data_IF_914251766206
#
_entry.id   IF_914251766206
#
_cell.length_a   1.000
_cell.length_b   1.000
_cell.length_c   1.000
_cell.angle_alpha   90.00
_cell.angle_beta   90.00
_cell.angle_gamma   90.00
#
_symmetry.space_group_name_H-M   'P 1'
#
loop_
_entity.id
_entity.type
_entity.pdbx_description
1 polymer ?
#
# COMPACT_ATOMS: atom_id res chain seq x y z
N UNK A 1 24.92 -2.68 19.82
CA UNK A 1 24.28 -4.11 19.56
C UNK A 1 24.27 -4.15 18.25
N UNK A 2 24.14 -4.25 17.00
CA UNK A 2 24.55 -4.53 15.77
C UNK A 2 23.67 -3.61 14.64
N UNK A 3 24.25 -2.56 14.53
CA UNK A 3 23.79 -1.95 12.93
C UNK A 3 23.75 -2.89 11.74
N UNK A 4 22.47 -3.42 11.33
CA UNK A 4 22.13 -4.35 10.58
C UNK A 4 21.80 -3.16 9.31
N UNK A 5 23.06 -3.08 8.57
CA UNK A 5 22.73 -2.58 7.16
C UNK A 5 21.56 -2.91 6.28
N UNK A 6 20.73 -2.38 6.06
CA UNK A 6 19.41 -3.06 5.64
C UNK A 6 20.04 -3.01 4.42
N UNK A 7 20.44 -4.32 3.50
CA UNK A 7 20.96 -4.88 1.96
C UNK A 7 19.66 -4.38 1.81
N UNK A 8 19.60 -3.03 0.61
CA UNK A 8 18.78 -3.05 -0.50
C UNK A 8 17.62 -4.25 -0.87
N UNK A 9 17.11 -4.65 -0.64
CA UNK A 9 16.68 -5.91 -1.59
C UNK A 9 15.71 -5.37 -2.56
N UNK A 10 16.84 -5.27 -4.00
CA UNK A 10 16.27 -5.27 -4.87
C UNK A 10 15.55 -6.14 -5.95
N UNK A 11 13.99 -5.89 -6.03
CA UNK A 11 12.87 -7.26 -6.44
C UNK A 11 12.40 -6.71 -7.67
N UNK A 12 12.99 -7.91 -9.07
CA UNK A 12 12.25 -7.49 -10.26
C UNK A 12 10.76 -8.01 -10.83
N UNK A 13 10.10 -7.37 -11.03
CA UNK A 13 8.70 -8.21 -11.65
C UNK A 13 8.57 -7.40 -12.77
N UNK A 14 7.22 -8.08 -13.62
CA UNK A 14 6.98 -7.43 -14.90
C UNK A 14 5.38 -7.54 -14.78
N UNK A 15 4.76 -6.21 -15.35
CA UNK A 15 3.26 -5.94 -15.23
C UNK A 15 3.25 -6.27 -17.01
N UNK A 16 2.31 -7.18 -17.25
CA UNK A 16 1.64 -7.29 -18.69
C UNK A 16 0.34 -6.69 -18.86
N UNK A 17 0.50 -5.76 -20.11
CA UNK A 17 -0.88 -5.20 -20.19
C UNK A 17 -1.99 -5.48 -21.00
N UNK A 18 -3.03 -5.31 -21.17
CA UNK A 18 -4.29 -6.02 -21.90
C UNK A 18 -3.59 -6.41 -23.39
N UNK A 19 -2.70 -5.36 -24.03
CA UNK A 19 -2.32 -5.61 -25.31
C UNK A 19 -0.93 -6.55 -25.55
N UNK A 20 -0.94 -7.22 -24.20
CA UNK A 20 0.33 -8.29 -24.16
C UNK A 20 1.81 -7.79 -24.08
N UNK A 21 1.62 -6.58 -23.92
CA UNK A 21 2.87 -5.49 -23.54
C UNK A 21 3.78 -5.84 -22.25
N UNK A 22 4.37 -5.97 -22.28
CA UNK A 22 5.83 -6.37 -21.07
C UNK A 22 6.15 -5.04 -20.60
N UNK A 23 6.66 -4.83 -19.28
CA UNK A 23 6.85 -3.81 -18.53
C UNK A 23 7.76 -3.98 -17.22
N UNK A 24 9.12 -4.12 -17.42
CA UNK A 24 10.07 -4.88 -16.25
C UNK A 24 9.67 -3.53 -15.62
N UNK A 25 9.94 -3.80 -14.23
CA UNK A 25 9.99 -2.93 -13.34
C UNK A 25 10.91 -3.41 -12.38
N UNK A 26 11.54 -2.84 -11.42
CA UNK A 26 12.49 -3.04 -10.03
C UNK A 26 11.48 -2.31 -9.33
N UNK A 27 11.58 -2.66 -7.50
CA UNK A 27 11.30 -2.29 -6.75
C UNK A 27 12.28 -2.37 -5.65
N UNK A 28 12.28 -1.07 -4.64
CA UNK A 28 13.50 -1.26 -3.59
C UNK A 28 12.75 -0.81 -2.51
N UNK A 29 13.00 -1.28 -1.36
CA UNK A 29 12.62 -1.13 0.25
C UNK A 29 13.40 -0.25 0.71
N UNK A 30 12.62 1.25 1.13
CA UNK A 30 13.78 2.64 1.58
C UNK A 30 13.18 2.42 2.77
N UNK A 31 13.32 2.21 3.92
CA UNK A 31 12.52 2.14 5.27
C UNK A 31 11.26 1.33 5.03
N UNK A 32 10.57 1.85 5.82
CA UNK A 32 8.81 1.82 5.62
C UNK A 32 7.98 1.79 3.92
N UNK A 33 8.92 2.07 3.11
CA UNK A 33 8.58 2.42 1.48
C UNK A 33 9.06 1.83 0.71
N UNK A 34 8.60 1.70 -0.19
CA UNK A 34 8.80 1.21 -1.38
C UNK A 34 8.88 2.28 -2.41
N UNK A 35 10.38 2.21 -3.05
CA UNK A 35 10.67 2.69 -4.71
C UNK A 35 10.83 1.89 -5.71
N UNK A 36 9.36 2.34 -6.63
CA UNK A 36 9.53 1.81 -7.98
C UNK A 36 10.11 2.18 -9.14
N UNK A 37 10.46 1.42 -9.83
CA UNK A 37 11.40 2.10 -10.92
C UNK A 37 10.82 1.07 -12.36
N UNK A 38 9.64 1.38 -13.00
CA UNK A 38 9.95 0.75 -14.82
C UNK A 38 10.93 1.61 -15.90
N UNK A 39 11.79 0.19 -16.56
CA UNK A 39 12.38 0.40 -17.50
C UNK A 39 11.60 1.27 -18.82
N UNK A 40 10.54 0.98 -18.63
CA UNK A 40 9.78 1.63 -19.92
C UNK A 40 8.52 2.42 -19.51
N UNK A 41 7.91 3.56 -19.94
CA UNK A 41 6.79 3.78 -19.41
C UNK A 41 5.25 3.55 -20.73
N UNK A 42 4.34 3.23 -19.86
CA UNK A 42 3.39 2.72 -20.69
C UNK A 42 2.95 4.52 -21.18
N UNK A 43 2.25 4.27 -22.59
CA UNK A 43 1.43 5.81 -23.30
C UNK A 43 0.55 6.10 -22.55
N UNK A 44 -0.34 4.90 -22.01
CA UNK A 44 -1.54 5.95 -21.46
C UNK A 44 -1.91 5.50 -20.22
N UNK A 45 -2.01 6.86 -19.89
CA UNK A 45 -2.53 7.14 -18.41
C UNK A 45 -2.87 6.26 -17.72
N UNK A 46 -4.39 5.81 -18.10
CA UNK A 46 -4.99 4.51 -17.88
C UNK A 46 -4.33 3.07 -17.36
N UNK A 47 -3.62 3.04 -18.60
CA UNK A 47 -2.55 2.13 -18.26
C UNK A 47 -1.09 1.95 -17.25
N UNK A 48 -0.96 3.34 -17.05
CA UNK A 48 -0.01 4.10 -15.65
C UNK A 48 -0.29 3.49 -14.58
N UNK A 49 -1.69 3.99 -14.38
CA UNK A 49 -2.34 3.43 -13.12
C UNK A 49 -2.77 1.84 -12.95
N UNK A 50 -3.20 1.31 -13.66
CA UNK A 50 -3.00 -0.23 -13.87
C UNK A 50 -1.49 -0.64 -13.19
N UNK A 51 -0.48 -0.34 -14.22
CA UNK A 51 0.90 -0.86 -13.63
C UNK A 51 1.03 -0.30 -12.27
N UNK A 52 0.80 0.64 -11.67
CA UNK A 52 1.20 1.38 -10.41
C UNK A 52 0.53 0.86 -9.59
N UNK A 53 -1.15 0.14 -9.65
CA UNK A 53 -1.55 -0.68 -8.88
C UNK A 53 -1.43 -2.34 -9.10
N UNK A 54 -1.25 -2.65 -10.23
CA UNK A 54 0.24 -3.82 -9.97
C UNK A 54 1.11 -3.93 -9.14
N UNK A 55 1.95 -2.95 -8.84
CA UNK A 55 2.87 -2.79 -7.86
C UNK A 55 2.43 -2.92 -6.77
N UNK A 56 1.48 -2.47 -6.39
CA UNK A 56 0.90 -2.46 -4.44
C UNK A 56 0.67 -4.04 -4.65
N UNK A 57 0.07 -4.64 -5.41
CA UNK A 57 -0.28 -6.07 -5.20
C UNK A 57 0.87 -6.77 -5.21
N UNK A 58 1.86 -6.32 -5.76
CA UNK A 58 3.29 -6.93 -6.00
C UNK A 58 4.04 -7.03 -4.76
N UNK A 59 4.19 -5.63 -4.44
CA UNK A 59 4.65 -5.13 -2.67
C UNK A 59 4.09 -6.01 -1.63
N UNK A 60 2.30 -5.32 -1.76
CA UNK A 60 1.73 -6.59 -0.13
C UNK A 60 1.38 -6.97 -0.33
N UNK A 61 1.26 -7.76 -1.34
CA UNK A 61 0.53 -8.91 -1.43
C UNK A 61 -0.94 -9.07 -1.37
N UNK A 62 -1.41 -7.78 -1.14
CA UNK A 62 -2.88 -7.94 -0.70
C UNK A 62 -3.89 -7.53 -1.90
N UNK A 63 -4.92 -9.09 -1.93
CA UNK A 63 -5.83 -9.14 -2.85
C UNK A 63 -6.94 -8.27 -2.31
N UNK A 64 -7.12 -7.82 -1.43
CA UNK A 64 -8.65 -6.91 -0.64
C UNK A 64 -7.91 -5.24 -1.43
N UNK A 65 -7.11 -4.93 -2.11
CA UNK A 65 -6.95 -3.55 -2.31
C UNK A 65 -8.26 -3.47 -3.50
N UNK A 66 -8.90 -2.12 -3.42
CA UNK A 66 -9.38 -1.97 -4.15
C UNK A 66 -9.14 -1.38 -5.85
N UNK A 67 -9.67 -1.94 -6.53
CA UNK A 67 -8.93 -1.63 -7.93
C UNK A 67 -9.30 0.09 -8.49
N UNK A 68 -9.94 0.55 -7.65
CA UNK A 68 -10.40 2.11 -8.14
C UNK A 68 -9.62 2.84 -6.55
N UNK A 69 -9.40 4.03 -6.96
CA UNK A 69 -8.50 4.94 -6.26
C UNK A 69 -9.49 5.19 -5.13
N UNK A 70 -9.34 5.94 -3.83
CA UNK A 70 -10.03 6.35 -3.00
C UNK A 70 -10.11 7.57 -3.41
N UNK A 71 -9.30 8.41 -3.45
CA UNK A 71 -8.73 10.16 -3.60
C UNK A 71 -7.73 9.86 -3.86
N UNK A 72 -7.38 11.00 -5.02
CA UNK A 72 -5.81 11.45 -5.35
C UNK A 72 -5.27 12.85 -4.67
N UNK A 73 -4.15 13.40 -4.67
CA UNK A 73 -3.91 14.90 -4.13
C UNK A 73 -2.42 14.26 -4.96
N UNK A 74 -2.13 15.72 -4.97
CA UNK A 74 -0.58 16.24 -5.17
C UNK A 74 0.22 16.60 -4.09
N UNK A 75 1.67 15.88 -3.85
CA UNK A 75 2.26 16.13 -2.58
C UNK A 75 3.98 16.12 -3.81
N UNK A 76 4.60 17.58 -3.14
CA UNK A 76 5.99 17.65 -3.48
C UNK A 76 6.07 17.61 -4.78
N UNK A 77 4.97 17.92 -5.80
CA UNK A 77 4.99 17.42 -7.43
C UNK A 77 4.62 15.80 -7.51
N UNK A 78 4.78 15.21 -6.72
CA UNK A 78 4.37 14.11 -7.06
C UNK A 78 2.72 13.74 -6.71
N UNK A 79 2.19 13.31 -8.57
CA UNK A 79 0.63 12.50 -8.20
C UNK A 79 0.71 11.22 -7.15
N UNK A 80 -0.28 11.22 -6.49
CA UNK A 80 -0.18 10.74 -5.54
C UNK A 80 -2.20 10.17 -5.75
N UNK A 81 -2.22 8.74 -5.55
CA UNK A 81 -3.41 7.88 -5.56
C UNK A 81 -3.06 7.24 -4.31
N UNK A 82 -4.65 7.30 -3.86
CA UNK A 82 -5.35 6.12 -2.26
C UNK A 82 -5.84 5.52 -2.28
N UNK A 83 -5.34 3.86 -2.23
CA UNK A 83 -5.88 2.88 -2.47
C UNK A 83 -6.56 1.89 -1.32
N UNK A 84 -8.08 1.87 -1.20
CA UNK A 84 -8.11 1.59 0.33
C UNK A 84 -8.52 -0.36 0.46
N UNK A 85 -7.74 -0.53 1.44
CA UNK A 85 -8.08 -2.27 1.61
C UNK A 85 -8.80 -2.43 2.86
N UNK A 86 -9.08 -3.99 3.31
CA UNK A 86 -9.94 -4.45 4.21
C UNK A 86 -8.97 -3.29 5.59
N UNK A 87 -7.80 -4.12 5.67
CA UNK A 87 -6.73 -3.43 6.95
C UNK A 87 -6.07 -2.54 6.88
N UNK A 88 -5.31 -1.97 5.52
CA UNK A 88 -4.59 -1.20 5.71
C UNK A 88 -5.09 0.06 4.26
N UNK A 89 -4.60 1.23 3.90
CA UNK A 89 -4.39 2.23 3.14
C UNK A 89 -3.42 2.44 2.38
N UNK A 90 -3.07 1.88 1.05
CA UNK A 90 -1.85 2.39 0.28
C UNK A 90 -1.96 3.51 -0.57
N UNK A 91 -0.98 4.06 -0.47
CA UNK A 91 -0.61 5.63 -1.21
C UNK A 91 0.46 4.84 -2.47
N UNK A 92 -0.26 5.50 -3.34
CA UNK A 92 0.96 5.47 -4.96
C UNK A 92 0.93 6.71 -5.35
N UNK A 93 2.40 6.83 -5.34
CA UNK A 93 2.85 8.50 -6.06
C UNK A 93 3.70 8.49 -6.83
N UNK A 94 3.57 9.12 -8.17
CA UNK A 94 4.18 9.35 -9.32
C UNK A 94 5.07 10.64 -9.26
N UNK A 95 6.59 10.44 -9.76
CA UNK A 95 7.23 11.83 -10.13
C UNK A 95 6.59 12.83 -10.97
N UNK A 96 6.71 13.97 -10.66
CA UNK A 96 6.25 14.50 -11.96
C UNK A 96 6.36 14.73 -13.54
N UNK A 97 7.40 14.04 -13.61
CA UNK A 97 7.76 13.79 -14.92
C UNK A 97 6.54 12.79 -15.86
N UNK A 98 6.68 11.85 -14.60
CA UNK A 98 6.34 10.43 -15.26
C UNK A 98 4.27 10.64 -16.28
N UNK A 99 3.82 11.15 -15.55
CA UNK A 99 2.66 11.60 -16.64
C UNK A 99 2.69 12.73 -17.80
N UNK A 100 3.64 13.59 -17.46
CA UNK A 100 3.96 14.31 -19.28
C UNK A 100 3.88 13.64 -20.51
N UNK A 101 3.26 14.14 -21.36
CA UNK A 101 3.20 13.40 -22.60
C UNK A 101 4.19 13.68 -23.68
N UNK A 102 5.48 15.09 -22.78
CA UNK A 102 6.39 15.19 -23.78
C UNK A 102 7.42 13.89 -23.12
N UNK A 103 8.00 13.98 -21.94
CA UNK A 103 8.95 13.14 -21.34
C UNK A 103 8.59 11.24 -21.19
N UNK A 104 8.80 10.93 -22.16
CA UNK A 104 7.99 8.96 -22.21
C UNK A 104 9.24 8.58 -21.67
N UNK A 105 10.16 8.21 -20.90
CA UNK A 105 11.46 7.97 -20.53
C UNK A 105 11.59 7.57 -19.17
N UNK A 106 10.33 7.89 -18.39
CA UNK A 106 10.87 7.90 -17.04
C UNK A 106 9.19 7.48 -16.33
N UNK A 107 9.31 6.11 -15.25
CA UNK A 107 8.15 6.07 -14.77
C UNK A 107 8.52 5.34 -13.36
N UNK A 108 8.84 6.35 -12.37
CA UNK A 108 9.21 5.98 -11.10
C UNK A 108 8.06 6.39 -10.05
N UNK A 109 8.26 6.00 -8.97
CA UNK A 109 7.61 6.45 -8.03
C UNK A 109 7.81 5.99 -6.45
N UNK A 110 6.86 5.51 -5.35
CA UNK A 110 6.94 5.40 -4.21
C UNK A 110 5.68 4.89 -3.84
N UNK A 111 5.71 3.60 -3.08
CA UNK A 111 4.13 2.83 -2.51
C UNK A 111 4.33 2.90 -1.30
N UNK A 112 3.69 3.78 -0.02
CA UNK A 112 3.28 3.59 1.37
C UNK A 112 2.26 2.78 1.68
N UNK A 113 2.71 2.31 2.72
CA UNK A 113 1.17 1.74 3.44
C UNK A 113 0.91 2.57 5.05
N UNK A 114 0.11 2.52 5.01
CA UNK A 114 -0.91 2.89 6.54
C UNK A 114 -1.94 2.21 7.20
N UNK A 115 -1.58 1.55 8.40
CA UNK A 115 -3.12 0.95 8.74
C UNK A 115 -4.15 2.39 8.74
N UNK A 116 -5.26 1.25 8.40
CA UNK A 116 -6.86 1.86 8.07
C UNK A 116 -7.44 2.38 9.59
N UNK A 117 -8.50 2.80 9.92
CA UNK A 117 -9.53 2.69 10.94
C UNK A 117 -9.88 1.44 11.57
N UNK A 118 -10.00 0.64 10.61
CA UNK A 118 -10.56 -0.89 10.81
C UNK A 118 -9.65 -1.68 11.85
N UNK A 119 -8.25 -1.19 11.32
CA UNK A 119 -7.28 -1.78 11.69
C UNK A 119 -7.03 -1.19 13.52
N UNK A 120 -7.05 0.12 13.37
CA UNK A 120 -6.51 0.73 14.31
C UNK A 120 -7.89 0.47 15.48
N UNK A 121 -9.07 0.04 15.51
CA UNK A 121 -10.54 -0.29 15.61
C UNK A 121 -9.89 -1.70 16.66
N UNK A 122 -9.90 -2.60 15.64
CA UNK A 122 -9.69 -4.00 16.06
C UNK A 122 -8.52 -4.39 17.11
N UNK A 123 -7.22 -3.84 16.63
CA UNK A 123 -5.64 -3.22 17.38
C UNK A 123 -6.20 -3.00 19.16
N UNK A 124 -7.13 -1.51 19.56
CA UNK A 124 -7.03 -0.76 20.60
C UNK A 124 -8.63 -1.63 20.93
N UNK A 125 -9.47 -0.99 20.15
CA UNK A 125 -11.03 -1.90 20.87
C UNK A 125 -11.37 -3.15 21.35
N UNK A 126 -11.34 -3.74 20.15
CA UNK A 126 -11.61 -5.36 20.36
C UNK A 126 -11.13 -5.72 22.07
N UNK A 127 -9.94 -5.87 22.15
CA UNK A 127 -9.07 -6.28 23.64
C UNK A 127 -9.76 -5.75 24.67
N UNK A 128 -9.79 -4.16 24.36
CA UNK A 128 -10.32 -3.45 25.54
C UNK A 128 -11.61 -4.09 25.82
N UNK A 129 -12.76 -4.21 24.74
CA UNK A 129 -13.96 -5.18 24.74
C UNK A 129 -14.05 -6.21 25.53
N UNK A 130 -13.10 -7.08 25.07
CA UNK A 130 -12.92 -8.44 25.50
C UNK A 130 -12.52 -8.36 26.86
N UNK A 131 -11.86 -7.46 27.61
CA UNK A 131 -11.16 -7.37 29.11
C UNK A 131 -12.08 -7.21 29.93
N UNK A 132 -12.98 -5.85 29.59
CA UNK A 132 -14.45 -5.53 30.17
C UNK A 132 -15.44 -6.94 30.22
N UNK A 133 -15.58 -7.24 29.19
CA UNK A 133 -16.58 -8.47 29.36
C UNK A 133 -16.28 -9.68 29.82
N UNK A 134 -14.94 -9.91 30.07
CA UNK A 134 -14.25 -10.65 31.04
C UNK A 134 -14.55 -10.25 32.08
N UNK A 135 -14.58 -9.57 32.95
CA UNK A 135 -14.56 -8.74 34.38
C UNK A 135 -16.00 -8.48 34.08
N UNK A 136 -16.54 -8.44 33.62
CA UNK A 136 -18.17 -8.35 33.53
C UNK A 136 -19.15 -9.74 33.92
N UNK A 137 -18.44 -10.58 33.20
CA UNK A 137 -18.73 -12.08 33.14
C UNK A 137 -18.28 -12.72 34.43
N UNK A 138 -17.24 -12.18 35.40
CA UNK A 138 -16.70 -12.56 36.55
C UNK A 138 -17.43 -12.50 37.33
N UNK A 139 -17.76 -10.67 37.08
CA UNK A 139 -18.12 -10.15 38.83
C UNK A 139 -19.72 -10.43 38.42
N UNK A 140 -20.78 -11.24 37.42
CA UNK A 140 -22.06 -11.69 38.08
C UNK A 140 -21.91 -12.80 38.50
N UNK A 141 -21.10 -13.99 38.02
CA UNK A 141 -21.01 -15.39 38.58
C UNK A 141 -20.35 -14.56 40.40
N UNK A 142 -20.16 -14.14 40.82
CA UNK A 142 -19.60 -13.78 42.11
C UNK A 142 -21.47 -13.00 42.68
N UNK A 143 -22.50 -13.05 41.96
CA UNK A 143 -23.75 -12.65 42.82
C UNK A 143 -24.07 -13.68 43.51
N UNK A 144 -23.73 -14.14 45.17
CA UNK A 144 -24.62 -15.10 46.28
C UNK A 144 -25.46 -15.72 45.89
N UNK A 145 -25.75 -16.34 45.72
CA UNK A 145 -27.05 -17.51 46.35
C UNK A 145 -27.54 -16.81 47.82
N UNK A 146 -28.95 -16.09 48.17
CA UNK A 146 -29.31 -15.57 49.24
C UNK A 146 -30.46 -16.79 49.25
#
# INVERSE_FOLDING_TARGET
LSTGYCSAQNSEFTFIDDEAQNYRYTVVQAGDNYNFKFDTAPLENTTKLKAGYHVLQSIYKDSSINKTYSEHYIRERARCYVFDSSWHTYSLCFLPNDFSVKHKGRFWGFATQMPNWKWLVTRFFLPLGMIYGLVFYFSRRKKPVA
#
